data_IF_401170213871
#
_entry.id   IF_401170213871
#
_cell.length_a   1.000
_cell.length_b   1.000
_cell.length_c   1.000
_cell.angle_alpha   90.00
_cell.angle_beta   90.00
_cell.angle_gamma   90.00
#
_symmetry.space_group_name_H-M   'P 1'
#
loop_
_entity.id
_entity.type
_entity.pdbx_description
1 polymer ?
#
# COMPACT_ATOMS: atom_id res chain seq x y z
N UNK A 1 -5.96 2.66 25.00
CA UNK A 1 -6.77 3.38 24.44
C UNK A 1 -5.68 3.46 22.88
N UNK A 2 -6.58 3.59 21.80
CA UNK A 2 -6.12 3.67 20.09
C UNK A 2 -5.57 5.29 20.26
N UNK A 3 -4.15 4.96 19.67
CA UNK A 3 -4.23 6.82 19.39
C UNK A 3 -4.53 7.37 18.16
N UNK A 4 -5.27 8.31 18.02
CA UNK A 4 -5.81 8.89 16.58
C UNK A 4 -4.75 10.07 16.23
N UNK A 5 -4.00 9.65 15.39
CA UNK A 5 -3.08 10.57 14.54
C UNK A 5 -3.51 11.48 14.09
N UNK A 6 -2.90 13.01 14.67
CA UNK A 6 -3.52 14.45 14.00
C UNK A 6 -3.02 14.33 12.95
N UNK A 7 -3.67 15.95 12.70
CA UNK A 7 -3.71 15.67 10.78
C UNK A 7 -2.64 15.70 10.28
N UNK A 8 -1.34 16.48 11.13
CA UNK A 8 -0.20 16.92 10.66
C UNK A 8 0.16 15.17 10.47
N UNK A 9 0.08 14.20 11.65
CA UNK A 9 1.16 12.67 11.92
C UNK A 9 0.44 12.08 10.83
N UNK A 10 -0.70 11.98 10.39
CA UNK A 10 -1.26 11.47 9.36
C UNK A 10 -0.61 11.85 8.24
N UNK A 11 -0.64 13.14 7.56
CA UNK A 11 0.47 13.37 6.37
C UNK A 11 1.38 13.11 6.22
N UNK A 12 2.38 12.85 7.40
CA UNK A 12 3.59 12.58 7.65
C UNK A 12 3.56 10.84 7.24
N UNK A 13 2.57 10.42 7.96
CA UNK A 13 2.53 8.40 7.52
C UNK A 13 2.05 8.71 6.58
N UNK A 14 0.91 9.47 5.63
CA UNK A 14 0.49 8.92 4.15
C UNK A 14 1.45 9.42 3.30
N UNK A 15 2.19 10.57 3.67
CA UNK A 15 3.59 10.48 2.77
C UNK A 15 4.57 9.28 2.41
N UNK A 16 4.89 8.94 4.15
CA UNK A 16 5.89 7.83 3.57
C UNK A 16 5.27 6.45 3.26
N UNK A 17 3.68 5.79 3.69
CA UNK A 17 3.16 5.15 2.69
C UNK A 17 3.12 5.22 1.29
N UNK A 18 3.42 6.20 1.05
CA UNK A 18 3.23 6.56 -0.76
C UNK A 18 4.49 6.43 -1.17
N UNK A 19 5.72 6.70 -0.24
CA UNK A 19 7.15 6.81 -0.51
C UNK A 19 7.70 5.69 -0.70
N UNK A 20 7.32 4.86 0.14
CA UNK A 20 7.66 3.11 0.48
C UNK A 20 8.00 2.51 -1.09
N UNK A 21 6.69 3.09 -1.52
CA UNK A 21 6.63 2.06 -3.22
C UNK A 21 7.13 2.41 -4.03
N UNK A 22 7.92 3.74 -3.64
CA UNK A 22 8.55 4.62 -5.14
C UNK A 22 10.22 4.20 -4.70
N UNK A 23 10.54 4.06 -3.17
CA UNK A 23 11.74 4.24 -2.58
C UNK A 23 13.20 3.17 -3.76
N UNK A 24 13.87 3.77 -4.51
CA UNK A 24 14.64 2.64 -5.03
C UNK A 24 15.89 2.30 -4.27
N UNK A 25 16.26 3.02 -2.94
CA UNK A 25 17.33 2.04 -2.65
C UNK A 25 17.09 1.13 -1.62
N UNK A 26 17.14 0.12 -1.46
CA UNK A 26 16.73 -1.05 -0.53
C UNK A 26 16.80 -0.54 0.72
N UNK A 27 17.90 -0.47 1.47
CA UNK A 27 17.85 0.16 3.13
C UNK A 27 17.13 1.30 3.71
N UNK A 28 16.33 2.27 2.36
CA UNK A 28 15.76 3.06 3.06
C UNK A 28 14.05 2.42 2.88
N UNK A 29 14.05 1.82 1.97
CA UNK A 29 12.54 0.97 1.65
C UNK A 29 12.82 0.42 3.27
N UNK A 30 13.16 -0.70 3.28
CA UNK A 30 13.10 -1.15 4.66
C UNK A 30 13.28 -0.74 5.80
N UNK A 31 13.99 0.90 5.73
CA UNK A 31 13.46 1.69 7.04
C UNK A 31 11.94 2.46 6.84
N UNK A 32 11.46 2.69 5.63
CA UNK A 32 10.13 3.09 5.20
C UNK A 32 9.61 1.93 5.70
N UNK A 33 9.21 0.88 5.44
CA UNK A 33 8.43 -0.53 5.79
C UNK A 33 8.57 -0.32 7.06
N UNK A 34 9.35 -0.50 8.43
CA UNK A 34 9.51 -0.60 9.52
C UNK A 34 8.81 0.78 9.83
N UNK A 35 8.61 1.81 9.38
CA UNK A 35 8.14 3.17 10.28
C UNK A 35 7.18 3.57 9.54
N UNK A 36 6.59 2.52 9.09
CA UNK A 36 5.37 2.52 8.62
C UNK A 36 4.18 1.23 9.14
N UNK A 37 4.70 0.03 8.81
CA UNK A 37 3.82 -0.42 9.50
C UNK A 37 4.11 -1.11 10.76
N UNK A 38 3.57 -1.51 11.49
CA UNK A 38 3.39 -2.19 12.70
C UNK A 38 4.31 -3.44 12.70
N UNK A 39 4.77 -4.36 13.54
CA UNK A 39 5.82 -5.32 13.30
C UNK A 39 4.83 -6.65 12.60
N UNK A 40 3.77 -6.64 13.34
CA UNK A 40 2.36 -7.56 12.50
C UNK A 40 1.84 -7.25 11.54
N UNK A 41 2.19 -5.68 11.39
CA UNK A 41 1.08 -5.68 10.32
C UNK A 41 0.51 -6.31 8.77
N UNK A 42 -0.44 -6.15 8.47
CA UNK A 42 -0.87 -6.77 7.47
C UNK A 42 -1.44 -6.07 6.02
N UNK A 43 -1.21 -6.45 5.09
CA UNK A 43 -1.98 -6.16 3.69
C UNK A 43 -2.46 -7.13 3.57
N UNK A 44 -4.49 -7.03 3.12
CA UNK A 44 -5.18 -7.68 2.21
C UNK A 44 -5.26 -7.13 1.04
N UNK A 45 -4.88 -8.02 -0.33
CA UNK A 45 -5.12 -7.53 -1.53
C UNK A 45 -6.35 -8.12 -1.89
N UNK A 46 -7.61 -7.50 -1.89
CA UNK A 46 -8.78 -8.03 -1.87
C UNK A 46 -9.81 -8.20 -3.30
N UNK A 47 -9.07 -8.15 -4.11
CA UNK A 47 -9.16 -8.15 -5.44
C UNK A 47 -8.47 -7.99 -6.17
N UNK A 48 -7.45 -9.17 -6.35
CA UNK A 48 -6.00 -9.22 -7.13
C UNK A 48 -6.22 -8.78 -8.43
N UNK A 49 -5.57 -8.78 -9.39
CA UNK A 49 -5.19 -8.78 -10.61
C UNK A 49 -5.40 -9.92 -11.23
N UNK A 50 -6.18 -9.72 -12.49
CA UNK A 50 -6.72 -10.50 -13.42
C UNK A 50 -5.60 -11.88 -13.77
N UNK A 51 -4.66 -11.84 -13.59
CA UNK A 51 -3.82 -12.80 -13.87
C UNK A 51 -3.56 -13.54 -12.65
N UNK A 52 -3.66 -13.10 -11.31
CA UNK A 52 -4.17 -13.69 -10.45
C UNK A 52 -5.06 -14.40 -9.95
N UNK A 53 -5.97 -14.36 -10.28
CA UNK A 53 -7.01 -14.69 -10.21
C UNK A 53 -7.26 -15.64 -11.11
N UNK A 54 -7.33 -15.66 -12.36
CA UNK A 54 -6.99 -16.63 -13.31
C UNK A 54 -6.22 -17.88 -12.97
N UNK A 55 -5.26 -18.08 -12.40
CA UNK A 55 -4.28 -18.71 -11.84
C UNK A 55 -5.35 -19.44 -10.40
N UNK A 56 -5.58 -18.65 -9.67
CA UNK A 56 -6.03 -18.87 -8.72
C UNK A 56 -7.67 -20.02 -9.15
N UNK A 57 -8.49 -19.61 -10.39
CA UNK A 57 -9.48 -20.25 -11.09
C UNK A 57 -8.95 -21.48 -11.43
N UNK A 58 -7.92 -21.25 -11.86
CA UNK A 58 -7.00 -23.12 -12.41
C UNK A 58 -7.26 -23.56 -11.26
N UNK A 59 -7.14 -23.59 -10.02
CA UNK A 59 -6.84 -24.51 -8.57
C UNK A 59 -8.12 -24.07 -8.14
N UNK A 60 -9.54 -24.12 -8.99
CA UNK A 60 -10.98 -24.08 -8.19
C UNK A 60 -10.79 -23.05 -7.24
N UNK A 61 -10.21 -21.95 -6.73
CA UNK A 61 -10.47 -20.77 -5.87
C UNK A 61 -10.82 -19.64 -6.37
N UNK A 62 -12.06 -19.39 -6.26
CA UNK A 62 -13.06 -18.04 -7.13
C UNK A 62 -12.58 -16.62 -6.84
N UNK A 63 -12.12 -16.36 -5.70
CA UNK A 63 -11.61 -15.44 -5.51
C UNK A 63 -10.79 -15.23 -4.44
N UNK A 64 -9.17 -15.62 -5.05
CA UNK A 64 -7.69 -15.41 -3.38
C UNK A 64 -7.59 -13.91 -3.24
N UNK A 65 -8.15 -14.00 -1.89
CA UNK A 65 -7.43 -12.61 -1.27
C UNK A 65 -5.54 -12.95 -1.83
N UNK A 66 -5.02 -11.87 -1.59
CA UNK A 66 -3.37 -12.37 -0.81
C UNK A 66 -3.15 -11.51 0.04
N UNK A 67 -2.41 -12.27 0.82
CA UNK A 67 -2.09 -11.93 2.41
C UNK A 67 -0.83 -11.49 2.28
N UNK A 68 -0.17 -10.13 2.97
CA UNK A 68 0.98 -10.22 3.27
C UNK A 68 1.36 -10.21 4.39
N UNK A 69 1.48 -10.33 5.48
CA UNK A 69 2.64 -10.16 6.65
C UNK A 69 3.36 -10.20 7.47
N UNK A 70 3.71 -9.30 8.35
CA UNK A 70 4.94 -8.86 8.97
C UNK A 70 6.15 -8.05 7.82
N UNK A 71 7.10 -7.07 8.35
CA UNK A 71 7.83 -6.80 7.79
C UNK A 71 8.64 -7.33 6.47
N UNK A 72 9.16 -8.31 7.01
CA UNK A 72 10.20 -9.29 5.54
C UNK A 72 9.29 -9.38 4.44
N UNK A 73 7.98 -10.27 4.48
CA UNK A 73 6.72 -10.38 3.83
C UNK A 73 6.87 -8.83 2.89
N UNK A 74 6.12 -7.53 3.98
CA UNK A 74 5.91 -6.49 3.11
C UNK A 74 7.25 -5.81 2.57
N UNK A 75 8.43 -6.50 2.80
CA UNK A 75 9.39 -5.70 1.95
C UNK A 75 9.97 -6.36 0.48
N UNK A 76 9.46 -7.54 0.46
CA UNK A 76 9.24 -8.52 -0.51
C UNK A 76 8.13 -7.80 -1.04
N UNK A 77 7.00 -7.78 -1.06
CA UNK A 77 5.63 -7.23 -1.92
C UNK A 77 5.90 -5.99 -2.22
N UNK A 78 6.57 -5.07 -1.54
CA UNK A 78 6.97 -3.46 -1.79
C UNK A 78 7.81 -3.62 -2.64
N UNK A 79 9.37 -4.12 -2.29
CA UNK A 79 10.25 -4.45 -3.59
C UNK A 79 9.44 -4.76 -5.16
N UNK A 80 8.88 -5.74 -4.64
CA UNK A 80 8.13 -6.67 -6.24
C UNK A 80 7.72 -5.35 -7.03
N UNK A 81 6.63 -4.89 -6.59
CA UNK A 81 5.98 -3.64 -6.91
C UNK A 81 7.15 -3.00 -7.71
N UNK A 82 8.26 -2.30 -6.86
CA UNK A 82 8.85 -1.04 -7.18
C UNK A 82 9.76 -1.69 -8.42
N UNK A 83 9.73 -2.73 -8.53
CA UNK A 83 10.69 -3.29 -9.63
C UNK A 83 10.27 -3.69 -10.65
N UNK A 84 8.81 -3.70 -10.68
CA UNK A 84 7.91 -4.23 -12.16
C UNK A 84 7.10 -2.71 -12.28
N UNK A 85 7.17 -1.67 -11.83
CA UNK A 85 6.89 -0.24 -11.86
C UNK A 85 7.63 0.83 -12.05
N UNK A 86 8.26 1.12 -11.06
CA UNK A 86 8.68 2.46 -10.87
C UNK A 86 10.52 2.23 -11.62
N UNK A 87 11.19 0.56 -11.01
CA UNK A 87 12.18 0.54 -11.74
C UNK A 87 12.90 1.26 -12.69
N UNK A 88 11.95 1.16 -14.03
CA UNK A 88 12.46 1.46 -15.08
C UNK A 88 12.25 2.89 -15.45
N UNK A 89 11.77 3.44 -14.59
CA UNK A 89 11.90 4.99 -14.84
C UNK A 89 9.89 5.42 -15.47
N UNK A 90 8.99 4.49 -15.47
CA UNK A 90 8.21 4.65 -16.36
C UNK A 90 6.45 4.99 -15.75
N UNK A 91 6.90 4.61 -14.10
CA UNK A 91 5.70 4.69 -13.56
C UNK A 91 6.07 5.57 -12.14
N UNK A 92 5.13 6.45 -11.16
CA UNK A 92 5.49 7.05 -10.24
C UNK A 92 3.98 6.42 -9.21
N UNK A 93 3.92 6.11 -8.08
CA UNK A 93 2.80 6.07 -7.23
C UNK A 93 2.82 7.21 -6.74
N UNK A 94 1.46 8.13 -6.00
CA UNK A 94 1.11 9.16 -5.87
C UNK A 94 -0.11 9.20 -5.02
N UNK A 95 -0.10 9.99 -4.21
CA UNK A 95 -1.82 9.92 -3.86
C UNK A 95 -2.67 11.13 -4.75
N UNK A 96 -3.81 10.46 -4.72
CA UNK A 96 -4.57 11.36 -5.39
C UNK A 96 -6.29 11.20 -4.17
N UNK A 97 -6.19 12.65 -4.52
CA UNK A 97 -7.47 13.46 -3.43
C UNK A 97 -7.15 13.49 -2.09
N UNK A 98 -7.93 13.87 -1.51
CA UNK A 98 -7.50 13.96 0.08
C UNK A 98 -8.09 12.44 0.43
N UNK A 99 -7.75 12.32 1.59
CA UNK A 99 -8.03 11.40 3.13
C UNK A 99 -8.86 11.44 3.69
N UNK A 100 -9.48 10.37 3.81
CA UNK A 100 -10.74 10.29 4.47
C UNK A 100 -11.02 9.52 5.63
N UNK A 101 -11.06 10.64 6.28
CA UNK A 101 -10.79 9.60 8.31
C UNK A 101 -12.40 9.20 8.42
N UNK A 102 -12.25 7.68 9.51
CA UNK A 102 -13.79 7.48 9.58
C UNK A 102 -13.53 6.96 11.02
N UNK A 103 -14.71 6.85 11.80
CA UNK A 103 -14.92 7.04 13.39
C UNK A 103 -13.47 5.56 13.58
N UNK A 104 -13.08 6.32 14.89
CA UNK A 104 -12.11 5.04 15.10
C UNK A 104 -10.58 5.67 14.92
N UNK A 105 -10.06 4.62 14.29
CA UNK A 105 -8.47 4.61 13.36
C UNK A 105 -8.34 4.36 12.25
N UNK A 106 -8.87 4.76 11.13
CA UNK A 106 -8.94 3.98 10.53
C UNK A 106 -9.29 5.24 9.03
N UNK A 107 -8.40 4.75 8.29
CA UNK A 107 -8.56 6.38 6.83
C UNK A 107 -8.84 5.40 5.90
N UNK A 108 -9.44 6.23 4.51
CA UNK A 108 -8.94 5.77 3.24
C UNK A 108 -8.38 6.60 2.26
N UNK A 109 -7.61 6.38 1.76
CA UNK A 109 -6.87 6.97 0.56
C UNK A 109 -6.72 6.13 -1.15
N UNK A 110 -6.52 7.27 -1.43
CA UNK A 110 -6.82 6.65 -3.29
C UNK A 110 -5.40 6.74 -3.69
N UNK A 111 -4.61 6.29 -4.20
CA UNK A 111 -3.60 6.31 -4.96
C UNK A 111 -3.90 5.91 -6.31
N UNK A 112 -2.80 6.57 -7.23
CA UNK A 112 -2.67 6.46 -8.80
C UNK A 112 -1.17 5.80 -9.15
N UNK A 113 -1.40 5.51 -10.44
CA UNK A 113 0.25 4.89 -10.92
C UNK A 113 0.14 5.60 -12.25
N UNK A 114 1.02 6.89 -12.09
CA UNK A 114 1.18 7.98 -12.85
C UNK A 114 2.21 7.22 -14.03
N UNK A 115 2.00 7.50 -15.27
CA UNK A 115 2.93 7.54 -16.34
C UNK A 115 3.64 9.07 -16.51
N UNK A 116 5.39 8.50 -16.04
CA UNK A 116 6.08 9.53 -16.35
C UNK A 116 6.33 10.14 -17.65
N UNK A 117 6.03 9.12 -18.43
CA UNK A 117 6.19 10.26 -19.91
C UNK A 117 5.17 11.09 -20.30
N UNK A 118 3.66 10.94 -19.80
CA UNK A 118 2.87 11.77 -20.64
C UNK A 118 1.66 11.87 -19.23
N UNK A 119 2.04 11.83 -18.07
CA UNK A 119 1.16 11.95 -17.18
C UNK A 119 -0.19 11.49 -16.66
N UNK A 120 -0.57 10.16 -17.22
CA UNK A 120 -1.62 9.68 -17.75
C UNK A 120 -1.58 8.59 -16.23
N UNK A 121 -2.94 8.46 -16.20
CA UNK A 121 -2.92 7.24 -15.07
C UNK A 121 -3.00 5.75 -15.89
N UNK A 122 -2.59 4.82 -15.27
CA UNK A 122 -2.47 3.32 -15.49
C UNK A 122 -2.73 2.99 -14.71
N UNK A 123 -3.10 2.58 -13.90
CA UNK A 123 -3.90 2.11 -12.58
C UNK A 123 -4.29 3.12 -11.20
N UNK A 124 -5.04 2.52 -10.83
CA UNK A 124 -5.45 3.29 -9.42
C UNK A 124 -5.77 2.51 -8.20
N UNK A 125 -6.29 2.82 -7.17
CA UNK A 125 -6.64 1.66 -6.09
C UNK A 125 -6.99 2.26 -5.11
N UNK A 126 -7.56 1.98 -3.98
CA UNK A 126 -8.02 2.19 -2.44
C UNK A 126 -7.60 1.61 -1.76
N UNK A 127 -6.91 2.47 -0.24
CA UNK A 127 -5.94 1.39 0.59
C UNK A 127 -7.26 1.80 1.48
N UNK A 128 -7.76 1.05 2.59
CA UNK A 128 -8.18 0.95 3.92
C UNK A 128 -7.19 0.82 4.97
N UNK A 129 -6.78 1.95 5.42
CA UNK A 129 -5.69 1.68 6.27
C UNK A 129 -6.23 1.87 8.25
N UNK A 130 -5.80 0.71 8.83
CA UNK A 130 -6.13 1.22 10.26
C UNK A 130 -5.38 0.80 11.14
N UNK A 131 -4.50 2.14 12.38
CA UNK A 131 -3.28 1.99 13.03
C UNK A 131 -3.56 1.19 14.47
N UNK A 132 -2.53 0.83 14.54
CA UNK A 132 -2.15 0.21 16.04
C UNK A 132 -1.71 1.65 17.10
N UNK A 133 -1.54 1.42 18.04
CA UNK A 133 -1.64 2.35 19.11
C UNK A 133 -0.30 3.45 19.36
N UNK A 134 0.77 2.98 18.59
CA UNK A 134 1.83 3.64 18.04
C UNK A 134 1.66 4.56 16.34
N UNK A 135 0.64 4.22 16.40
CA UNK A 135 0.01 5.50 14.95
C UNK A 135 0.85 4.59 13.53
N UNK A 136 1.58 3.21 13.45
CA UNK A 136 1.83 2.52 12.55
C UNK A 136 0.65 1.62 12.03
N UNK A 137 0.63 1.22 11.04
CA UNK A 137 -0.54 0.70 9.86
C UNK A 137 -0.82 -0.39 10.36
N UNK A 138 -1.62 -1.32 11.19
CA UNK A 138 -1.44 -2.56 12.19
C UNK A 138 -2.44 -3.25 10.73
N UNK A 139 -3.14 -2.93 9.99
CA UNK A 139 -3.64 -3.67 8.65
C UNK A 139 -4.66 -2.32 7.35
N UNK A 140 -4.18 -2.83 5.97
CA UNK A 140 -4.79 -2.55 4.93
C UNK A 140 -5.49 -2.73 3.83
N UNK A 141 -6.59 -2.23 3.64
CA UNK A 141 -7.22 -3.68 2.79
C UNK A 141 -7.14 -2.57 1.59
N UNK A 142 -6.50 -3.17 0.41
CA UNK A 142 -6.72 -2.97 -0.86
C UNK A 142 -6.88 -3.21 -1.78
N UNK A 143 -8.01 -2.28 -2.75
CA UNK A 143 -8.73 -2.93 -3.56
C UNK A 143 -8.32 -2.19 -5.04
N UNK A 144 -8.05 -2.76 -5.80
CA UNK A 144 -7.27 -2.28 -7.17
C UNK A 144 -8.58 -1.93 -7.99
N UNK A 145 -8.15 -1.20 -8.67
CA UNK A 145 -9.60 -0.51 -9.79
C UNK A 145 -9.01 -0.81 -11.38
#
# INVERSE_FOLDING_TARGET
MSHEPTDAELKQLIDRWIAQWNEPEAERRRRLIREVWSEDGHQVLVNPPEGIRDTAAAYGLPFPAVEVRGHDAMYQRVTRAYEMFVASGEFVFEQEGEVIRHAGAAVALTWVMRSRRDGSVAGSGLEVLAFDADGRVRSDHEYVA
#
